data_IF_973157839477
#
_entry.id   IF_973157839477
#
_cell.length_a   1.000
_cell.length_b   1.000
_cell.length_c   1.000
_cell.angle_alpha   90.00
_cell.angle_beta   90.00
_cell.angle_gamma   90.00
#
_symmetry.space_group_name_H-M   'P 1'
#
loop_
_entity.id
_entity.type
_entity.pdbx_description
1 polymer ?
#
# COMPACT_ATOMS: atom_id res chain seq x y z
N UNK A 1 -0.42 2.25 -25.25
CA UNK A 1 0.30 1.19 -24.34
C UNK A 1 0.01 -0.27 -24.41
N UNK A 2 0.57 -1.20 -24.76
CA UNK A 2 0.79 -2.78 -24.60
C UNK A 2 -0.63 -3.31 -23.39
N UNK A 3 -1.72 -3.61 -23.75
CA UNK A 3 -2.40 -3.41 -22.71
C UNK A 3 -1.90 -5.30 -22.00
N UNK A 4 -1.52 -5.69 -20.40
CA UNK A 4 -1.50 -6.84 -20.41
C UNK A 4 -2.66 -7.70 -19.92
N UNK A 5 -2.86 -9.25 -20.23
CA UNK A 5 -3.72 -9.73 -19.80
C UNK A 5 -3.42 -10.05 -17.94
N UNK A 6 -3.53 -8.89 -17.50
CA UNK A 6 -3.28 -9.41 -16.00
C UNK A 6 -4.06 -7.98 -15.24
N UNK A 7 -3.83 -8.12 -14.26
CA UNK A 7 -4.85 -7.01 -13.17
C UNK A 7 -3.57 -7.17 -11.97
N UNK A 8 -4.16 -5.44 -11.49
CA UNK A 8 -3.27 -5.27 -10.59
C UNK A 8 -4.26 -4.59 -9.54
N UNK A 9 -4.31 -5.10 -8.01
CA UNK A 9 -5.04 -4.85 -7.26
C UNK A 9 -4.73 -3.35 -6.65
N UNK A 10 -5.20 -2.47 -6.28
CA UNK A 10 -4.44 -1.90 -5.15
C UNK A 10 -5.69 -1.16 -4.08
N UNK A 11 -5.24 -1.68 -2.91
CA UNK A 11 -6.62 -1.90 -1.77
C UNK A 11 -5.56 -0.88 -0.56
N UNK A 12 -6.84 0.18 -0.28
CA UNK A 12 -6.04 1.81 -0.32
C UNK A 12 -5.90 2.47 -1.22
N UNK A 13 -6.79 2.37 -2.80
CA UNK A 13 -5.97 3.44 -4.19
C UNK A 13 -6.47 4.84 -3.28
N UNK A 14 -5.75 5.57 -2.34
CA UNK A 14 -6.00 6.91 -1.49
C UNK A 14 -5.15 7.91 -2.39
N UNK A 15 -6.03 9.24 -2.69
CA UNK A 15 -5.44 10.33 -3.13
C UNK A 15 -3.93 10.63 -3.43
N UNK A 16 -2.87 9.90 -2.88
CA UNK A 16 -1.20 10.24 -3.10
C UNK A 16 -0.65 8.87 -3.32
N UNK A 17 -0.45 8.35 -2.34
CA UNK A 17 0.67 7.15 -2.96
C UNK A 17 -0.28 6.12 -3.28
N UNK A 18 -1.34 5.53 -3.01
CA UNK A 18 -2.05 4.85 -3.81
C UNK A 18 -2.73 4.78 -5.34
N UNK A 19 -3.15 6.21 -5.25
CA UNK A 19 -3.63 6.95 -6.37
C UNK A 19 -1.85 6.57 -7.33
N UNK A 20 -0.76 7.50 -7.31
CA UNK A 20 0.71 7.08 -7.76
C UNK A 20 1.09 5.63 -8.24
N UNK A 21 0.46 4.68 -7.60
CA UNK A 21 1.04 3.38 -7.67
C UNK A 21 -0.03 3.10 -8.48
N UNK A 22 -0.86 3.23 -8.65
CA UNK A 22 -2.34 3.18 -9.40
C UNK A 22 -2.10 3.31 -10.50
N UNK A 23 -1.66 4.32 -10.89
CA UNK A 23 -1.34 5.18 -12.22
C UNK A 23 0.04 4.17 -12.68
N UNK A 24 1.10 4.82 -11.68
CA UNK A 24 2.42 4.13 -11.98
C UNK A 24 2.28 2.01 -12.70
N UNK A 25 0.99 1.67 -12.03
CA UNK A 25 0.93 0.04 -13.04
C UNK A 25 -0.18 0.19 -13.93
N UNK A 26 -0.72 0.89 -13.82
CA UNK A 26 -2.06 1.23 -15.09
C UNK A 26 -0.70 1.28 -16.50
N UNK A 27 0.18 2.20 -16.27
CA UNK A 27 0.80 2.69 -17.43
C UNK A 27 1.60 1.38 -17.93
N UNK A 28 1.93 0.63 -17.36
CA UNK A 28 2.63 -0.80 -17.54
C UNK A 28 1.73 -1.32 -18.13
N UNK A 29 0.16 -1.30 -18.46
CA UNK A 29 -0.54 -2.21 -19.01
C UNK A 29 -1.13 -2.50 -18.75
N UNK A 30 -1.17 -3.02 -17.02
CA UNK A 30 -2.22 -3.71 -15.87
C UNK A 30 -3.61 -2.75 -15.90
N UNK A 31 -4.33 -3.67 -15.83
CA UNK A 31 -6.20 -3.13 -15.33
C UNK A 31 -5.70 -3.31 -14.06
N UNK A 32 -5.83 -2.17 -13.56
CA UNK A 32 -6.47 -1.47 -11.95
C UNK A 32 -7.79 -1.94 -12.07
N UNK A 33 -7.36 -2.74 -10.57
CA UNK A 33 -8.54 -2.52 -9.43
C UNK A 33 -8.33 -1.82 -8.18
N UNK A 34 -9.00 -0.70 -8.39
CA UNK A 34 -8.66 0.42 -7.48
C UNK A 34 -9.75 0.01 -6.40
N UNK A 35 -9.33 -0.06 -4.64
CA UNK A 35 -10.21 -0.65 -3.89
C UNK A 35 -10.04 0.69 -2.47
N UNK A 36 -11.11 1.41 -2.14
CA UNK A 36 -11.54 2.08 -0.80
C UNK A 36 -12.65 2.35 -0.40
N UNK A 37 -12.81 2.58 1.36
CA UNK A 37 -14.09 2.85 1.38
C UNK A 37 -15.22 3.76 0.83
N UNK A 38 -14.33 4.64 0.14
CA UNK A 38 -15.44 5.24 -0.30
C UNK A 38 -15.11 5.44 -2.40
N UNK A 39 -16.15 4.84 -2.35
CA UNK A 39 -15.30 4.46 -4.10
C UNK A 39 -15.64 5.74 -5.14
N UNK A 40 -17.00 6.57 -4.82
CA UNK A 40 -16.78 8.06 -5.50
C UNK A 40 -15.54 8.87 -5.23
N UNK A 41 -15.09 8.52 -4.64
CA UNK A 41 -13.25 9.55 -4.61
C UNK A 41 -12.72 8.63 -5.60
N UNK A 42 -12.75 7.66 -5.83
CA UNK A 42 -11.80 6.67 -6.68
C UNK A 42 -11.95 7.35 -8.56
N UNK A 43 -13.51 8.01 -8.38
CA UNK A 43 -13.72 8.41 -10.14
C UNK A 43 -12.65 9.89 -11.01
N UNK A 44 -11.88 10.68 -9.81
CA UNK A 44 -11.26 11.22 -10.61
C UNK A 44 -9.86 10.31 -10.90
N UNK A 45 -9.54 9.54 -10.17
CA UNK A 45 -8.32 8.32 -10.46
C UNK A 45 -8.91 7.61 -12.22
N UNK A 46 -9.19 7.01 -11.83
CA UNK A 46 -10.41 6.07 -12.44
C UNK A 46 -10.17 6.94 -14.17
N UNK A 47 -10.61 8.41 -14.35
CA UNK A 47 -10.52 9.07 -15.18
C UNK A 47 -9.40 9.40 -15.94
N UNK A 48 -8.71 9.81 -14.88
CA UNK A 48 -6.70 10.12 -15.72
C UNK A 48 -6.19 9.01 -15.82
N UNK A 49 -6.53 8.05 -15.09
CA UNK A 49 -6.08 6.65 -15.69
C UNK A 49 -6.65 6.32 -17.14
N UNK A 50 -7.56 6.36 -17.28
CA UNK A 50 -8.41 6.34 -18.63
C UNK A 50 -8.50 7.30 -19.49
N UNK A 51 -7.83 8.26 -18.82
CA UNK A 51 -7.74 9.41 -20.27
C UNK A 51 -5.99 9.53 -20.59
N UNK A 52 -5.39 8.38 -19.85
CA UNK A 52 -3.77 8.19 -20.48
C UNK A 52 -4.09 7.09 -21.30
N UNK A 53 -5.26 5.88 -21.50
CA UNK A 53 -5.24 5.12 -22.26
C UNK A 53 -4.93 3.45 -21.43
N UNK A 54 -5.65 3.60 -20.08
CA UNK A 54 -5.28 2.65 -19.19
C UNK A 54 -6.53 2.47 -19.04
N UNK A 55 -6.62 0.87 -18.27
CA UNK A 55 -8.27 0.63 -17.35
C UNK A 55 -8.26 0.75 -16.33
N UNK A 56 -9.13 1.06 -15.60
CA UNK A 56 -9.35 1.30 -14.19
C UNK A 56 -10.84 0.73 -13.73
N UNK A 57 -10.74 -0.15 -12.83
CA UNK A 57 -12.46 -0.67 -12.04
C UNK A 57 -12.49 0.16 -10.73
N UNK A 58 -12.96 1.37 -10.20
CA UNK A 58 -12.91 1.63 -9.00
C UNK A 58 -14.11 0.98 -7.98
N UNK A 59 -14.03 0.27 -6.94
CA UNK A 59 -14.56 -0.33 -6.07
C UNK A 59 -14.34 0.28 -4.42
N UNK A 60 -15.44 -0.01 -3.58
CA UNK A 60 -16.00 0.71 -2.61
C UNK A 60 -15.70 -0.70 -2.10
N UNK A 61 -14.70 -0.66 -1.13
CA UNK A 61 -13.65 -1.40 -0.12
C UNK A 61 -13.56 -1.30 1.58
N UNK A 62 -13.77 -2.02 2.44
CA UNK A 62 -13.60 -1.81 3.93
C UNK A 62 -12.43 -3.05 3.72
N UNK A 63 -11.34 -2.86 4.08
CA UNK A 63 -10.25 -4.15 4.17
C UNK A 63 -10.25 -4.60 5.58
N UNK A 64 -11.28 -4.32 6.27
CA UNK A 64 -11.30 -5.16 7.95
C UNK A 64 -12.26 -5.87 8.01
N UNK A 65 -13.00 -6.18 6.54
CA UNK A 65 -14.15 -6.79 6.35
C UNK A 65 -13.51 -7.90 5.46
N UNK A 66 -13.60 -9.35 5.93
CA UNK A 66 -12.95 -10.49 4.80
C UNK A 66 -13.98 -10.38 3.42
N UNK A 67 -15.26 -10.70 3.70
CA UNK A 67 -16.12 -10.60 2.63
C UNK A 67 -15.58 -9.34 1.61
N UNK A 68 -15.78 -8.44 1.94
CA UNK A 68 -15.47 -7.09 0.76
C UNK A 68 -13.91 -7.40 -0.32
N UNK A 69 -12.94 -8.15 0.77
CA UNK A 69 -11.51 -8.48 0.22
C UNK A 69 -11.98 -9.44 -0.68
N UNK A 70 -12.66 -10.78 -0.20
CA UNK A 70 -13.01 -11.90 -1.19
C UNK A 70 -12.86 -11.51 -2.29
N UNK A 71 -14.37 -10.66 -2.47
CA UNK A 71 -15.53 -10.34 -3.37
C UNK A 71 -14.72 -9.24 -4.46
N UNK A 72 -13.55 -8.22 -3.88
CA UNK A 72 -12.93 -7.44 -4.59
C UNK A 72 -11.82 -8.38 -5.12
N UNK A 73 -11.00 -9.19 -4.53
CA UNK A 73 -10.42 -9.71 -5.11
C UNK A 73 -10.35 -10.67 -6.41
N UNK A 74 -11.51 -11.25 -5.82
CA UNK A 74 -11.84 -12.54 -6.86
C UNK A 74 -12.84 -11.75 -8.07
N UNK A 75 -13.06 -10.43 -8.21
CA UNK A 75 -13.60 -10.00 -9.39
C UNK A 75 -12.64 -9.61 -10.25
N UNK A 76 -11.31 -9.07 -9.49
CA UNK A 76 -9.99 -8.68 -10.10
C UNK A 76 -9.30 -10.06 -11.22
N UNK A 77 -9.47 -11.42 -10.26
CA UNK A 77 -9.05 -12.06 -11.29
C UNK A 77 -9.80 -12.83 -12.37
N UNK A 78 -11.02 -12.63 -11.93
CA UNK A 78 -12.11 -12.81 -13.04
C UNK A 78 -11.81 -12.41 -14.14
N UNK A 79 -11.67 -10.84 -14.08
CA UNK A 79 -11.67 -10.09 -15.28
C UNK A 79 -10.19 -10.60 -16.22
N UNK A 80 -9.25 -10.50 -15.02
CA UNK A 80 -7.78 -11.27 -15.60
C UNK A 80 -6.61 -11.75 -14.70
N UNK A 81 -5.92 -12.55 -15.03
CA UNK A 81 -5.65 -13.43 -13.52
C UNK A 81 -4.47 -11.91 -13.17
N UNK A 82 -4.70 -12.28 -11.39
CA UNK A 82 -4.35 -11.11 -10.55
C UNK A 82 -2.84 -11.45 -10.31
N UNK A 83 -2.04 -10.52 -10.95
CA UNK A 83 -0.98 -10.84 -10.94
C UNK A 83 0.20 -10.09 -9.80
N UNK A 84 -0.29 -8.36 -9.68
CA UNK A 84 -0.34 -7.62 -8.56
C UNK A 84 -1.82 -7.71 -7.62
N UNK A 85 -0.73 -8.03 -6.15
CA UNK A 85 -2.21 -7.31 -5.15
C UNK A 85 -1.10 -6.00 -4.11
N UNK A 86 -1.31 -5.05 -3.98
CA UNK A 86 -0.85 -4.12 -2.87
C UNK A 86 -1.82 -3.53 -2.01
N UNK A 87 -1.62 -3.72 -0.75
CA UNK A 87 -2.08 -3.04 0.55
C UNK A 87 -1.25 -2.15 0.70
N UNK A 88 -2.08 -0.85 0.65
CA UNK A 88 -1.76 0.52 0.84
C UNK A 88 -2.71 0.84 1.86
N UNK A 89 -3.19 0.44 2.88
CA UNK A 89 -3.92 0.86 3.92
C UNK A 89 -3.17 1.37 5.15
N UNK A 90 -3.02 2.85 5.46
CA UNK A 90 -2.87 3.55 6.65
C UNK A 90 -4.18 3.66 7.45
N UNK A 91 -3.09 3.86 8.46
CA UNK A 91 -3.98 3.98 10.15
C UNK A 91 -3.09 5.19 10.83
N UNK A 92 -2.15 6.07 10.19
CA UNK A 92 -1.32 7.00 10.92
C UNK A 92 -2.04 7.56 12.03
N UNK A 93 -2.26 7.31 13.37
CA UNK A 93 -3.23 8.13 14.43
C UNK A 93 -1.35 8.33 15.88
N UNK A 94 -2.11 9.50 16.27
CA UNK A 94 -0.66 9.87 17.06
C UNK A 94 -1.50 10.18 18.42
N UNK A 95 -1.89 9.14 19.02
CA UNK A 95 -2.37 9.18 20.63
C UNK A 95 -1.35 9.67 21.92
N UNK A 96 -1.30 10.39 23.08
CA UNK A 96 -0.48 10.20 24.52
C UNK A 96 -0.88 8.28 24.48
N UNK A 97 0.03 7.43 25.50
CA UNK A 97 -0.75 5.89 25.51
C UNK A 97 -1.27 6.09 26.43
N UNK A 98 -1.49 6.94 27.68
CA UNK A 98 -2.79 7.21 28.31
C UNK A 98 -4.30 7.36 28.22
N UNK A 99 -3.89 8.39 26.54
CA UNK A 99 -5.46 8.15 25.52
C UNK A 99 -5.65 7.33 24.91
N UNK A 100 -4.66 6.38 24.69
CA UNK A 100 -5.11 5.76 23.42
C UNK A 100 -5.93 4.72 23.98
N UNK A 101 -7.53 5.13 23.46
CA UNK A 101 -8.51 3.68 24.23
C UNK A 101 -8.30 2.53 23.24
N UNK A 102 -9.02 1.32 23.97
CA UNK A 102 -9.02 -0.12 23.21
C UNK A 102 -9.62 -0.15 21.97
N UNK A 103 -10.79 1.15 21.89
CA UNK A 103 -11.46 1.07 21.11
C UNK A 103 -9.97 1.78 19.33
N UNK A 104 -9.59 2.83 19.86
CA UNK A 104 -8.64 3.32 18.89
C UNK A 104 -7.72 2.14 18.45
N UNK A 105 -7.03 1.12 19.71
CA UNK A 105 -5.79 0.52 19.14
C UNK A 105 -6.71 -0.75 18.34
N UNK A 106 -7.35 -1.11 18.59
CA UNK A 106 -7.95 -2.45 18.30
C UNK A 106 -8.44 -1.76 16.90
N UNK A 107 -9.00 -0.62 16.21
CA UNK A 107 -9.21 -0.56 15.15
C UNK A 107 -7.91 0.32 14.06
N UNK A 108 -6.84 0.87 14.49
CA UNK A 108 -5.67 0.74 13.81
C UNK A 108 -5.10 -0.46 13.74
N UNK A 109 -5.09 -1.30 14.34
CA UNK A 109 -4.47 -2.68 14.11
C UNK A 109 -5.67 -3.95 13.45
N UNK A 110 -6.76 -3.71 13.08
CA UNK A 110 -7.96 -4.52 12.08
C UNK A 110 -7.06 -3.35 10.76
N UNK A 111 -7.31 -2.42 10.79
CA UNK A 111 -6.95 -1.45 9.71
C UNK A 111 -5.95 -1.89 8.89
N UNK A 112 -4.30 -1.33 9.56
CA UNK A 112 -3.18 -1.81 8.97
C UNK A 112 -2.57 -3.07 9.26
N UNK A 113 -3.14 -3.83 10.29
CA UNK A 113 -2.12 -5.30 10.34
C UNK A 113 -3.53 -6.77 9.68
N UNK A 114 -4.54 -6.47 10.22
CA UNK A 114 -5.87 -7.55 10.34
C UNK A 114 -5.87 -7.44 8.60
N UNK A 115 -6.30 -6.32 8.28
CA UNK A 115 -6.72 -5.96 6.78
C UNK A 115 -5.36 -6.22 6.22
N UNK A 116 -4.37 -6.49 6.09
CA UNK A 116 -3.17 -6.85 5.39
C UNK A 116 -3.33 -8.50 5.35
N UNK A 117 -3.39 -9.30 6.19
CA UNK A 117 -3.60 -10.24 6.54
C UNK A 117 -4.60 -11.26 5.89
N UNK A 118 -5.61 -10.48 6.19
CA UNK A 118 -6.99 -10.91 5.32
C UNK A 118 -6.38 -10.64 3.52
N UNK A 119 -5.93 -9.55 2.53
CA UNK A 119 -5.43 -9.32 1.63
C UNK A 119 -4.70 -10.02 1.22
N UNK A 120 -3.82 -9.97 1.67
CA UNK A 120 -2.15 -11.49 1.30
C UNK A 120 -2.94 -12.44 1.07
N UNK A 121 -3.33 -13.13 1.94
CA UNK A 121 -4.30 -14.56 2.30
C UNK A 121 -5.13 -14.71 1.38
N UNK A 122 -5.93 -13.74 0.47
CA UNK A 122 -6.56 -13.86 -0.38
C UNK A 122 -5.95 -13.66 -1.69
N UNK A 123 -4.76 -13.03 -1.54
CA UNK A 123 -4.49 -12.82 -3.06
C UNK A 123 -3.25 -14.12 -3.37
N UNK A 124 -2.80 -14.50 -2.13
CA UNK A 124 -2.24 -15.78 -2.40
C UNK A 124 -2.98 -16.85 -2.69
N UNK A 125 -4.45 -16.78 -2.54
CA UNK A 125 -5.37 -18.00 -2.71
C UNK A 125 -5.61 -18.10 -4.39
N UNK A 126 -5.72 -17.03 -4.63
CA UNK A 126 -5.95 -16.69 -6.10
C UNK A 126 -4.60 -16.64 -6.80
N UNK A 127 -3.76 -16.11 -6.73
CA UNK A 127 -2.28 -16.18 -7.64
C UNK A 127 -1.69 -17.71 -7.56
N UNK A 128 -1.69 -18.56 -6.65
CA UNK A 128 -1.00 -19.89 -6.44
C UNK A 128 -1.82 -20.72 -7.87
N UNK A 129 -2.77 -20.92 -7.99
CA UNK A 129 -3.29 -21.23 -9.17
C UNK A 129 -2.72 -21.12 -10.90
N UNK A 130 -2.00 -19.74 -10.87
CA UNK A 130 -1.61 -19.24 -11.55
C UNK A 130 0.00 -19.29 -11.55
N UNK A 131 0.61 -20.00 -10.35
CA UNK A 131 2.20 -20.10 -10.09
C UNK A 131 2.73 -19.24 -10.09
N UNK A 132 2.17 -18.01 -10.53
CA UNK A 132 3.07 -16.70 -9.93
C UNK A 132 2.39 -15.32 -9.18
N UNK A 133 2.89 -14.37 -8.95
CA UNK A 133 2.32 -13.34 -8.65
C UNK A 133 3.17 -12.66 -7.55
N UNK A 134 2.63 -10.97 -7.34
CA UNK A 134 3.53 -10.42 -6.46
C UNK A 134 2.59 -9.58 -5.25
N UNK A 135 2.65 -9.83 -3.93
CA UNK A 135 1.97 -9.46 -3.11
C UNK A 135 2.47 -8.09 -2.42
N UNK A 136 2.24 -6.80 -1.85
CA UNK A 136 2.96 -5.88 -1.75
C UNK A 136 2.48 -5.07 -0.42
N UNK A 137 3.09 -5.14 0.45
CA UNK A 137 2.68 -4.00 1.72
C UNK A 137 3.39 -3.04 1.89
N UNK A 138 2.88 -2.03 2.08
CA UNK A 138 3.35 -0.66 2.54
C UNK A 138 3.19 -0.52 4.11
N UNK A 139 4.62 -0.50 4.42
CA UNK A 139 5.35 -0.09 5.73
C UNK A 139 5.08 1.57 5.86
N UNK A 140 6.14 1.46 6.89
CA UNK A 140 6.35 3.10 7.36
C UNK A 140 7.66 2.49 8.31
N UNK A 141 7.72 3.89 8.78
CA UNK A 141 9.08 4.16 10.12
C UNK A 141 8.27 3.43 11.27
N UNK A 142 6.79 3.22 11.30
CA UNK A 142 6.68 2.53 12.55
C UNK A 142 6.14 1.17 12.33
N UNK A 143 7.02 0.55 11.29
CA UNK A 143 7.06 -0.79 10.86
C UNK A 143 8.68 -1.29 11.71
N UNK A 144 9.64 -0.45 11.56
CA UNK A 144 10.63 -0.56 12.47
C UNK A 144 11.27 0.03 13.86
N UNK A 145 10.14 1.02 14.44
CA UNK A 145 10.85 1.51 15.59
C UNK A 145 9.12 1.96 16.30
N UNK A 146 8.97 1.93 17.32
CA UNK A 146 8.44 2.75 18.07
C UNK A 146 8.34 4.41 18.30
N UNK A 147 7.23 4.92 17.80
CA UNK A 147 7.54 6.43 18.82
C UNK A 147 6.05 6.73 19.97
N UNK A 148 7.17 8.01 20.10
CA UNK A 148 5.97 8.56 21.23
C UNK A 148 4.68 9.19 20.63
N UNK A 149 3.22 8.06 21.38
CA UNK A 149 1.81 8.30 20.71
C UNK A 149 1.52 7.58 19.78
N UNK A 150 2.75 6.63 19.45
CA UNK A 150 2.08 6.05 18.36
C UNK A 150 2.17 4.29 18.39
N UNK A 151 1.87 3.90 19.72
CA UNK A 151 1.82 3.11 20.11
C UNK A 151 0.80 1.81 19.40
N UNK A 152 -0.42 2.76 19.02
CA UNK A 152 -1.49 1.84 18.37
C UNK A 152 -0.79 1.38 16.99
N UNK A 153 -0.43 2.45 16.21
CA UNK A 153 0.04 2.31 15.08
C UNK A 153 1.54 2.02 14.72
N UNK A 154 2.45 1.88 15.79
CA UNK A 154 3.76 1.28 15.35
C UNK A 154 3.52 -0.74 15.87
N UNK A 155 2.43 -0.88 16.56
CA UNK A 155 2.40 -2.36 16.62
C UNK A 155 1.87 -2.63 15.83
N UNK A 156 0.42 -2.42 15.16
CA UNK A 156 -0.23 -2.48 14.23
C UNK A 156 1.30 -2.99 12.33
N UNK A 157 1.62 -2.02 12.54
CA UNK A 157 2.58 -1.99 11.30
C UNK A 157 3.98 -3.02 11.70
N UNK A 158 4.07 -3.00 12.68
CA UNK A 158 5.06 -4.35 13.40
C UNK A 158 4.40 -5.82 12.62
N UNK A 159 2.92 -5.70 12.98
CA UNK A 159 2.43 -6.78 13.05
C UNK A 159 2.63 -7.33 11.37
N UNK A 160 2.09 -6.11 10.81
CA UNK A 160 2.14 -6.20 9.30
C UNK A 160 3.38 -6.80 8.71
N UNK A 161 4.21 -5.92 9.13
CA UNK A 161 5.82 -6.66 8.48
C UNK A 161 5.84 -8.24 8.71
N UNK A 162 5.31 -8.20 10.35
CA UNK A 162 5.86 -9.91 10.09
C UNK A 162 4.72 -11.07 9.27
N UNK A 163 3.60 -10.44 9.35
CA UNK A 163 2.81 -10.78 8.37
C UNK A 163 3.40 -11.28 7.06
N UNK A 164 4.01 -9.80 6.37
CA UNK A 164 4.72 -10.26 5.73
C UNK A 164 5.91 -11.14 5.55
N UNK A 165 6.61 -11.24 6.17
CA UNK A 165 8.03 -11.97 6.35
C UNK A 165 7.16 -13.53 6.10
N UNK A 166 6.19 -14.07 7.22
CA UNK A 166 5.67 -15.17 7.45
C UNK A 166 5.25 -15.72 5.82
N UNK A 167 4.72 -14.47 5.00
CA UNK A 167 3.72 -14.76 4.05
C UNK A 167 5.41 -15.22 2.85
N UNK A 168 6.29 -14.04 2.95
CA UNK A 168 7.56 -14.45 1.76
C UNK A 168 8.02 -15.19 2.02
N UNK A 169 8.42 -16.18 3.32
CA UNK A 169 8.85 -17.75 3.24
C UNK A 169 7.98 -19.00 2.87
N UNK A 170 6.65 -18.37 3.42
CA UNK A 170 5.55 -19.51 2.74
C UNK A 170 5.22 -19.78 1.15
N UNK A 171 5.19 -18.52 0.47
CA UNK A 171 5.05 -18.42 -0.57
C UNK A 171 6.53 -18.07 -1.78
N UNK A 172 7.63 -17.88 -1.16
CA UNK A 172 8.53 -17.34 -2.37
C UNK A 172 8.93 -18.77 -2.82
N UNK A 173 8.63 -20.01 -2.23
CA UNK A 173 9.15 -21.30 -3.22
C UNK A 173 8.08 -22.00 -3.84
N UNK A 174 6.75 -21.18 -3.60
CA UNK A 174 5.45 -21.11 -4.92
C UNK A 174 5.77 -20.32 -5.62
N UNK A 175 6.65 -19.57 -6.16
CA UNK A 175 7.03 -18.17 -7.12
C UNK A 175 5.80 -17.36 -6.82
N UNK A 176 5.85 -17.09 -5.82
CA UNK A 176 4.79 -15.54 -5.19
C UNK A 176 5.75 -14.54 -4.64
N UNK A 177 6.03 -13.70 -5.13
CA UNK A 177 6.79 -12.58 -4.64
C UNK A 177 6.03 -11.87 -3.57
N UNK A 178 6.54 -11.58 -2.20
CA UNK A 178 6.11 -11.04 -1.23
C UNK A 178 6.82 -9.87 -0.44
N UNK A 179 6.85 -8.68 -0.33
CA UNK A 179 7.32 -7.57 -0.05
C UNK A 179 7.06 -6.77 0.48
N UNK A 180 7.82 -6.07 1.21
CA UNK A 180 7.17 -5.06 2.37
C UNK A 180 8.04 -3.41 2.38
N UNK A 181 7.42 -3.28 1.90
CA UNK A 181 8.17 -1.50 1.56
C UNK A 181 7.96 -0.62 2.73
N UNK A 182 8.95 0.04 3.41
CA UNK A 182 8.87 1.00 4.73
C UNK A 182 9.02 2.23 3.97
N UNK A 183 8.16 3.03 4.33
CA UNK A 183 8.44 4.63 3.85
C UNK A 183 8.57 5.06 5.25
N UNK A 184 10.23 5.26 4.77
CA UNK A 184 10.43 6.07 6.56
C UNK A 184 10.78 7.33 6.24
N UNK A 185 9.97 8.26 6.31
CA UNK A 185 9.25 9.76 6.73
C UNK A 185 8.76 9.92 6.20
N UNK A 186 8.00 11.37 6.13
CA UNK A 186 7.12 12.20 5.71
C UNK A 186 6.69 12.16 4.06
N UNK A 187 5.51 11.96 3.83
CA UNK A 187 5.22 11.79 1.95
C UNK A 187 4.85 13.22 1.64
N UNK A 188 4.84 13.99 1.01
CA UNK A 188 4.07 14.85 0.34
C UNK A 188 2.68 14.63 -0.14
N UNK A 189 1.85 15.03 1.53
CA UNK A 189 0.02 15.08 1.09
C UNK A 189 -0.09 16.16 2.00
N UNK A 190 -1.31 16.75 1.84
CA UNK A 190 -2.09 17.50 2.63
C UNK A 190 -2.02 17.19 4.28
N UNK A 191 -2.59 15.77 4.78
CA UNK A 191 -2.54 15.70 5.80
C UNK A 191 -0.93 15.58 6.50
N UNK A 192 0.14 15.48 5.79
CA UNK A 192 1.40 15.72 6.56
C UNK A 192 1.93 16.88 6.17
N UNK A 193 1.49 18.45 5.45
CA UNK A 193 1.66 19.90 5.29
C UNK A 193 0.59 20.48 6.25
N UNK A 194 -0.17 19.75 6.49
CA UNK A 194 -1.14 20.62 7.39
C UNK A 194 -0.54 20.07 8.81
N UNK A 195 0.18 18.91 9.42
CA UNK A 195 1.10 18.94 10.31
C UNK A 195 1.93 19.43 11.00
N UNK A 196 3.01 20.16 9.55
CA UNK A 196 3.92 20.48 9.79
C UNK A 196 3.43 21.81 9.98
N UNK A 197 2.29 22.67 9.19
CA UNK A 197 1.51 23.83 9.94
C UNK A 197 1.28 23.62 11.75
N UNK A 198 1.03 23.42 11.58
CA UNK A 198 0.22 22.75 13.36
C UNK A 198 1.95 22.67 13.77
N UNK A 199 2.88 22.64 13.30
CA UNK A 199 4.02 22.83 14.43
C UNK A 199 4.85 23.84 13.95
N UNK A 200 4.09 24.43 13.71
CA UNK A 200 4.20 26.46 13.49
C UNK A 200 5.82 25.72 12.27
N UNK A 201 5.63 25.26 11.44
CA UNK A 201 6.62 25.70 10.03
C UNK A 201 5.82 25.65 9.28
N UNK A 202 6.29 26.47 7.90
CA UNK A 202 5.55 26.52 6.41
C UNK A 202 6.51 25.37 6.07
N UNK A 203 4.99 24.85 5.12
CA UNK A 203 5.38 23.16 4.52
C UNK A 203 6.48 23.57 2.94
N UNK A 204 6.11 25.00 2.35
CA UNK A 204 6.81 25.42 1.10
C UNK A 204 7.55 26.02 1.48
N UNK A 205 8.39 26.22 2.94
CA UNK A 205 9.78 26.66 2.90
C UNK A 205 10.65 25.54 3.48
N UNK A 206 9.83 24.47 3.37
CA UNK A 206 11.21 23.19 3.71
C UNK A 206 12.11 22.88 2.64
N UNK A 207 13.39 22.30 2.91
CA UNK A 207 14.38 22.32 1.88
C UNK A 207 14.03 20.96 0.66
N UNK A 208 14.33 21.52 -0.26
CA UNK A 208 14.52 21.01 -1.49
C UNK A 208 14.44 19.07 -0.72
N UNK A 209 13.73 18.12 -1.29
CA UNK A 209 14.06 16.85 -0.82
C UNK A 209 13.73 16.31 1.03
N UNK A 210 13.28 16.88 1.46
CA UNK A 210 12.36 16.97 2.40
C UNK A 210 11.21 15.91 2.69
N UNK A 211 10.80 16.03 2.13
CA UNK A 211 8.74 15.04 1.78
C UNK A 211 9.69 14.25 0.51
N UNK A 212 8.72 13.11 0.82
CA UNK A 212 9.09 12.24 -0.83
C UNK A 212 7.46 12.20 -1.61
N UNK A 213 8.14 12.32 -2.89
CA UNK A 213 7.02 12.60 -3.64
C UNK A 213 6.44 11.18 -3.70
N UNK A 214 4.94 10.77 -4.25
CA UNK A 214 4.42 9.82 -4.30
C UNK A 214 4.59 8.93 -5.35
N UNK A 215 4.94 9.64 -6.78
CA UNK A 215 5.52 9.37 -7.77
C UNK A 215 6.64 8.25 -7.61
N UNK A 216 7.46 8.73 -6.85
CA UNK A 216 9.10 8.17 -6.37
C UNK A 216 9.21 6.74 -5.72
N UNK A 217 7.83 7.03 -4.44
CA UNK A 217 7.10 5.71 -4.10
C UNK A 217 6.54 4.45 -5.09
N UNK A 218 5.60 5.25 -5.95
CA UNK A 218 5.03 4.25 -6.76
C UNK A 218 6.32 3.27 -7.53
N UNK A 219 7.25 4.30 -8.25
CA UNK A 219 8.60 4.04 -9.14
C UNK A 219 9.02 2.37 -8.32
N UNK A 220 9.39 3.39 -6.65
CA UNK A 220 9.82 1.43 -5.89
C UNK A 220 8.91 0.30 -5.83
N UNK A 221 7.41 0.86 -5.76
CA UNK A 221 6.89 -0.49 -6.26
C UNK A 221 6.99 -0.85 -7.49
N UNK A 222 7.20 -0.44 -8.31
CA UNK A 222 7.21 -1.25 -9.85
C UNK A 222 8.70 -1.69 -10.13
N UNK A 223 9.35 -1.17 -9.53
CA UNK A 223 10.85 -1.68 -8.96
C UNK A 223 11.24 -3.03 -8.43
N UNK A 224 10.38 -3.42 -7.14
CA UNK A 224 10.27 -4.53 -6.67
C UNK A 224 9.78 -5.16 -7.11
N UNK A 225 8.26 -4.82 -7.85
CA UNK A 225 7.53 -6.36 -8.71
C UNK A 225 7.89 -6.69 -10.21
N UNK A 226 9.04 -5.90 -10.55
CA UNK A 226 9.51 -5.91 -11.72
C UNK A 226 10.98 -6.73 -11.75
N UNK A 227 11.47 -7.00 -10.04
CA UNK A 227 12.81 -7.90 -10.33
C UNK A 227 12.77 -9.28 -10.91
N UNK A 228 14.00 -9.85 -11.58
CA UNK A 228 13.97 -11.28 -11.88
C UNK A 228 13.69 -12.03 -10.72
N UNK A 229 13.13 -13.61 -10.91
CA UNK A 229 13.41 -14.47 -9.71
C UNK A 229 14.79 -14.65 -8.82
N UNK A 230 15.99 -14.49 -9.10
CA UNK A 230 17.13 -14.50 -8.39
C UNK A 230 17.74 -13.40 -7.69
N UNK A 231 16.73 -12.48 -7.56
CA UNK A 231 17.12 -11.10 -7.21
C UNK A 231 15.71 -10.32 -6.15
N UNK A 232 15.24 -11.07 -5.89
CA UNK A 232 13.70 -10.64 -5.04
C UNK A 232 14.25 -9.82 -3.66
N UNK A 233 14.01 -8.82 -3.86
CA UNK A 233 13.65 -7.63 -2.91
C UNK A 233 12.77 -7.78 -1.83
N UNK A 234 13.31 -8.92 -0.48
CA UNK A 234 11.89 -9.06 0.65
C UNK A 234 11.32 -7.27 1.23
N UNK A 235 12.35 -6.84 1.56
CA UNK A 235 12.28 -6.07 1.95
C UNK A 235 12.93 -4.76 1.98
N UNK A 236 12.18 -3.25 0.90
CA UNK A 236 12.54 -2.16 1.18
C UNK A 236 12.17 -1.27 1.91
N UNK A 237 13.50 -0.50 2.11
CA UNK A 237 13.48 0.68 3.05
C UNK A 237 13.91 2.15 2.23
N UNK A 238 12.74 3.12 1.97
CA UNK A 238 12.82 4.36 1.33
C UNK A 238 13.10 5.38 1.86
N UNK A 239 13.52 6.52 1.94
CA UNK A 239 13.40 7.87 2.27
C UNK A 239 13.93 8.74 1.50
N UNK A 240 13.76 10.11 1.39
CA UNK A 240 13.94 11.15 1.65
C UNK A 240 15.25 11.86 1.82
N UNK A 241 16.27 12.40 0.78
CA UNK A 241 17.55 12.46 0.60
C UNK A 241 17.95 13.59 2.26
N UNK A 242 16.74 14.63 2.48
CA UNK A 242 16.93 15.29 4.01
C UNK A 242 16.46 14.17 5.26
N UNK A 243 16.10 13.12 5.23
CA UNK A 243 15.94 12.76 6.53
C UNK A 243 17.06 12.34 7.59
N UNK A 244 17.05 12.71 8.70
CA UNK A 244 17.87 12.46 9.68
C UNK A 244 17.48 11.23 10.59
N UNK A 245 18.53 10.26 10.41
CA UNK A 245 18.55 9.25 11.15
C UNK A 245 18.80 9.16 12.65
#
# INVERSE_FOLDING_TARGET
MTQRNATCAVIGAGDYIGSAIAKRFAREGYTIFAGRRTAEKLQTLKKEIEAEGGACEARALDARKEEDITNFLSEADKHAPLDVCIFNVGANVNFPLLETTERVFRKVWEMACYGGFLTGREAARLMLPHGKGTILFTGATASMRGGIGYAAFASAKFGLRAVAQSMARELGPKNIHVAHLVIDSGVDTAFVRERIKAGGRNPDELPKDTLMEPDSIADAYWYVHSQPRDGWTHELDIRPYAEKW
#
